data_IF_618223471538
#
_entry.id   IF_618223471538
#
_cell.length_a   1.000
_cell.length_b   1.000
_cell.length_c   1.000
_cell.angle_alpha   90.00
_cell.angle_beta   90.00
_cell.angle_gamma   90.00
#
_symmetry.space_group_name_H-M   'P 1'
#
loop_
_entity.id
_entity.type
_entity.pdbx_description
1 polymer ?
#
# COMPACT_ATOMS: atom_id res chain seq x y z
N UNK A 1 -7.07 39.96 -15.32
CA UNK A 1 -6.57 38.43 -15.39
C UNK A 1 -5.58 37.71 -14.99
N UNK A 2 -5.73 37.77 -13.68
CA UNK A 2 -4.42 36.76 -12.45
C UNK A 2 -5.80 36.18 -11.45
N UNK A 3 -6.68 35.68 -11.78
CA UNK A 3 -7.46 34.83 -10.36
C UNK A 3 -8.71 33.84 -10.62
N UNK A 4 -8.58 33.81 -12.22
CA UNK A 4 -9.43 32.47 -12.73
C UNK A 4 -8.65 30.79 -12.75
N UNK A 5 -7.71 30.97 -12.65
CA UNK A 5 -6.86 29.79 -12.80
C UNK A 5 -7.30 28.98 -11.57
N UNK A 6 -7.34 29.39 -10.42
CA UNK A 6 -7.49 28.33 -9.32
C UNK A 6 -8.90 28.19 -8.77
N UNK A 7 -9.50 28.62 -9.28
CA UNK A 7 -11.42 28.82 -9.12
C UNK A 7 -12.17 27.58 -9.94
N UNK A 8 -11.53 26.55 -10.93
CA UNK A 8 -12.45 25.88 -11.33
C UNK A 8 -11.47 24.07 -11.44
N UNK A 9 -10.70 24.09 -10.48
CA UNK A 9 -10.27 22.81 -10.55
C UNK A 9 -11.03 22.14 -8.94
N UNK A 10 -12.32 22.79 -9.52
CA UNK A 10 -13.52 22.22 -8.58
C UNK A 10 -14.80 22.34 -8.57
N UNK A 11 -15.05 21.37 -10.03
CA UNK A 11 -16.41 20.23 -9.99
C UNK A 11 -16.36 19.13 -10.16
N UNK A 12 -17.19 18.50 -9.01
CA UNK A 12 -17.51 17.16 -9.00
C UNK A 12 -16.55 16.13 -8.93
N UNK A 13 -15.81 15.81 -7.64
CA UNK A 13 -15.93 14.50 -6.81
C UNK A 13 -15.32 13.77 -7.90
N UNK A 14 -14.07 13.16 -7.30
CA UNK A 14 -13.36 11.70 -8.06
C UNK A 14 -12.09 12.27 -9.08
N UNK A 15 -11.25 13.22 -8.89
CA UNK A 15 -10.14 13.74 -9.19
C UNK A 15 -8.87 12.44 -8.03
N UNK A 16 -9.39 11.12 -7.97
CA UNK A 16 -8.25 10.29 -7.39
C UNK A 16 -7.01 10.55 -7.86
N UNK A 17 -6.08 10.22 -6.61
CA UNK A 17 -4.71 10.16 -6.85
C UNK A 17 -3.94 10.44 -7.72
N UNK A 18 -4.61 9.46 -9.03
CA UNK A 18 -4.14 9.13 -10.58
C UNK A 18 -4.56 10.12 -11.01
N UNK A 19 -5.53 11.40 -11.41
CA UNK A 19 -5.36 12.50 -11.88
C UNK A 19 -4.71 13.56 -11.49
N UNK A 20 -4.94 14.08 -10.31
CA UNK A 20 -3.46 14.60 -9.88
C UNK A 20 -2.18 14.49 -9.83
N UNK A 21 -1.71 13.56 -10.16
CA UNK A 21 -0.23 13.07 -10.56
C UNK A 21 -0.06 12.93 -11.77
N UNK A 22 -1.03 12.61 -12.68
CA UNK A 22 -0.86 12.99 -14.32
C UNK A 22 -1.63 13.67 -15.02
N UNK A 23 -2.52 14.74 -14.59
CA UNK A 23 -3.37 15.45 -14.95
C UNK A 23 -3.00 17.24 -14.58
N UNK A 24 -2.96 17.21 -12.75
CA UNK A 24 -2.77 18.60 -12.23
C UNK A 24 -1.27 18.85 -12.34
N UNK A 25 -0.29 17.77 -11.89
CA UNK A 25 0.90 17.97 -11.97
C UNK A 25 1.78 18.59 -13.46
N UNK A 26 1.43 17.70 -13.97
CA UNK A 26 1.97 18.23 -15.84
C UNK A 26 1.51 19.55 -15.89
N UNK A 27 0.48 19.84 -15.61
CA UNK A 27 -0.48 20.89 -16.05
C UNK A 27 0.73 22.42 -15.18
N UNK A 28 0.93 22.20 -14.05
CA UNK A 28 1.18 22.88 -13.08
C UNK A 28 2.78 22.99 -13.70
N UNK A 29 3.41 22.05 -14.09
CA UNK A 29 4.86 22.01 -15.29
C UNK A 29 5.03 23.14 -16.22
N UNK A 30 3.90 22.69 -16.89
CA UNK A 30 3.48 23.44 -17.90
C UNK A 30 3.37 25.06 -18.14
N UNK A 31 2.76 25.15 -16.69
CA UNK A 31 2.35 26.72 -16.47
C UNK A 31 3.43 27.56 -16.21
N UNK A 32 4.65 26.76 -15.59
CA UNK A 32 5.52 27.52 -15.21
C UNK A 32 7.04 27.96 -16.16
N UNK A 33 6.46 27.77 -17.51
CA UNK A 33 7.18 28.29 -18.46
C UNK A 33 8.64 27.85 -18.78
N UNK A 34 9.62 27.32 -19.57
CA UNK A 34 11.22 27.51 -19.28
C UNK A 34 11.57 26.00 -18.62
N UNK A 35 11.60 26.48 -17.68
CA UNK A 35 12.16 25.11 -16.32
C UNK A 35 11.40 23.82 -16.35
N UNK A 36 9.96 23.82 -16.25
CA UNK A 36 8.63 23.27 -16.46
C UNK A 36 9.10 21.69 -16.54
N UNK A 37 9.37 21.69 -17.99
CA UNK A 37 10.24 20.42 -18.95
C UNK A 37 10.71 19.74 -18.00
N UNK A 38 11.95 20.93 -17.52
CA UNK A 38 12.90 19.83 -16.60
C UNK A 38 12.58 19.12 -15.07
N UNK A 39 11.44 20.25 -14.36
CA UNK A 39 11.06 19.66 -13.06
C UNK A 39 10.09 18.21 -13.71
N UNK A 40 9.43 18.27 -14.34
CA UNK A 40 8.69 17.45 -14.87
C UNK A 40 8.82 16.49 -15.10
N UNK A 41 9.86 16.27 -15.91
CA UNK A 41 11.45 15.05 -15.86
C UNK A 41 12.02 14.52 -14.99
N UNK A 42 12.28 15.53 -13.81
CA UNK A 42 13.49 14.55 -12.79
C UNK A 42 11.99 14.34 -12.01
N UNK A 43 10.39 14.85 -11.94
CA UNK A 43 9.85 14.21 -11.19
C UNK A 43 9.55 12.84 -11.58
N UNK A 44 9.06 12.62 -12.48
CA UNK A 44 8.38 11.15 -13.62
C UNK A 44 9.52 10.22 -12.74
N UNK A 45 10.58 10.71 -13.30
CA UNK A 45 12.06 9.98 -13.28
C UNK A 45 11.77 9.10 -11.76
N UNK A 46 11.81 10.22 -10.88
CA UNK A 46 11.82 10.39 -9.41
C UNK A 46 10.70 9.01 -9.01
N UNK A 47 9.55 9.33 -9.47
CA UNK A 47 8.12 8.62 -9.31
C UNK A 47 8.39 7.23 -9.84
N UNK A 48 8.67 6.96 -11.07
CA UNK A 48 9.21 6.06 -11.68
C UNK A 48 10.47 5.15 -10.70
N UNK A 49 11.55 5.73 -10.13
CA UNK A 49 12.54 4.81 -9.59
C UNK A 49 11.28 4.57 -8.19
N UNK A 50 10.71 5.30 -7.42
CA UNK A 50 10.20 4.94 -6.35
C UNK A 50 9.26 4.09 -6.73
N UNK A 51 8.29 3.97 -7.55
CA UNK A 51 7.07 2.47 -8.11
C UNK A 51 7.99 1.50 -8.31
N UNK A 52 9.22 1.18 -9.07
CA UNK A 52 10.02 0.41 -9.28
C UNK A 52 10.49 -0.26 -8.04
N UNK A 53 10.86 0.43 -6.94
CA UNK A 53 11.51 0.14 -5.62
C UNK A 53 10.28 -1.02 -4.57
N UNK A 54 9.05 -0.14 -4.81
CA UNK A 54 8.42 -0.64 -4.26
C UNK A 54 7.90 -1.75 -4.67
N UNK A 55 7.41 -1.70 -5.94
CA UNK A 55 6.99 -3.31 -6.50
C UNK A 55 8.24 -4.27 -6.47
N UNK A 56 9.69 -4.43 -6.23
CA UNK A 56 10.76 -4.79 -6.08
C UNK A 56 10.31 -5.09 -4.80
N UNK A 57 10.01 -4.69 -3.76
CA UNK A 57 9.74 -5.09 -2.06
C UNK A 57 8.57 -6.00 -2.01
N UNK A 58 7.76 -5.58 -2.56
CA UNK A 58 6.07 -5.96 -2.71
C UNK A 58 6.68 -7.94 -3.18
N UNK A 59 7.33 -7.84 -4.21
CA UNK A 59 7.42 -9.36 -5.35
C UNK A 59 8.28 -10.17 -4.27
N UNK A 60 8.91 -9.33 -3.70
CA UNK A 60 10.16 -10.07 -2.48
C UNK A 60 9.34 -10.84 -1.62
N UNK A 61 8.36 -10.63 -1.35
CA UNK A 61 7.61 -10.77 0.27
C UNK A 61 6.68 -12.09 -0.42
N UNK A 62 5.85 -12.01 -1.32
CA UNK A 62 5.97 -13.46 -1.95
C UNK A 62 6.48 -14.33 -2.72
N UNK A 63 8.13 -14.23 -2.97
CA UNK A 63 8.91 -14.91 -3.80
C UNK A 63 9.72 -15.73 -2.64
N UNK A 64 9.71 -14.77 -1.19
CA UNK A 64 10.19 -15.81 0.08
C UNK A 64 8.79 -16.24 0.35
N UNK A 65 7.48 -15.96 0.54
CA UNK A 65 6.68 -16.68 0.99
C UNK A 65 6.49 -18.29 0.16
N UNK A 66 6.82 -17.90 -1.63
CA UNK A 66 6.52 -18.85 -2.32
C UNK A 66 7.76 -20.02 -2.03
N UNK A 67 9.35 -19.74 -1.64
CA UNK A 67 10.07 -20.47 -1.42
C UNK A 67 10.05 -21.16 -0.22
N UNK A 68 9.63 -20.86 1.05
CA UNK A 68 9.67 -21.31 2.17
C UNK A 68 8.32 -22.10 2.19
N UNK A 69 7.30 -21.95 1.14
CA UNK A 69 6.04 -22.60 1.72
C UNK A 69 5.96 -23.65 0.58
N UNK A 70 6.34 -23.30 -1.27
CA UNK A 70 6.06 -23.76 -1.97
C UNK A 70 7.63 -24.82 -1.87
N UNK A 71 8.65 -24.21 -1.70
CA UNK A 71 10.20 -25.26 -2.09
C UNK A 71 10.40 -24.71 -3.36
N UNK A 72 10.16 -24.00 -3.91
CA UNK A 72 10.05 -23.53 -5.23
C UNK A 72 11.29 -22.44 -5.26
N UNK A 73 12.51 -22.47 -6.53
CA UNK A 73 13.73 -22.24 -6.85
C UNK A 73 13.32 -20.32 -6.84
N UNK A 74 14.43 -19.35 -6.03
CA UNK A 74 14.20 -17.87 -6.39
C UNK A 74 13.60 -17.84 -7.79
N UNK A 75 14.33 -18.24 -8.72
CA UNK A 75 14.30 -17.81 -10.21
C UNK A 75 12.35 -18.49 -10.57
N UNK A 76 12.30 -19.35 -10.30
CA UNK A 76 10.88 -19.81 -10.37
C UNK A 76 9.66 -18.76 -9.75
N UNK A 77 9.86 -18.70 -8.70
CA UNK A 77 9.08 -18.06 -8.20
C UNK A 77 8.68 -16.70 -8.54
N UNK A 78 10.02 -15.87 -8.69
CA UNK A 78 10.13 -14.87 -9.60
C UNK A 78 9.21 -14.29 -10.65
N UNK A 79 9.29 -14.98 -11.39
CA UNK A 79 8.87 -14.80 -12.63
C UNK A 79 7.27 -15.77 -12.59
N UNK A 80 7.17 -16.66 -11.97
CA UNK A 80 5.61 -16.76 -11.92
C UNK A 80 5.08 -15.87 -11.22
N UNK A 81 5.30 -15.73 -10.26
CA UNK A 81 4.45 -14.37 -9.43
C UNK A 81 4.30 -13.02 -10.14
N UNK A 82 5.86 -12.83 -10.78
CA UNK A 82 5.97 -11.46 -11.59
C UNK A 82 4.84 -11.69 -13.00
N UNK A 83 4.68 -12.50 -13.56
CA UNK A 83 3.83 -12.92 -14.81
C UNK A 83 2.57 -12.94 -14.04
N UNK A 84 2.28 -13.46 -13.08
CA UNK A 84 0.62 -13.59 -12.63
C UNK A 84 0.21 -12.50 -12.15
N UNK A 85 0.80 -11.43 -11.11
CA UNK A 85 0.89 -9.90 -10.88
C UNK A 85 0.49 -8.94 -12.22
N UNK A 86 1.52 -9.12 -13.47
CA UNK A 86 1.11 -8.22 -14.85
C UNK A 86 -0.04 -8.96 -15.50
N UNK A 87 -0.69 -9.97 -15.12
CA UNK A 87 -1.30 -10.39 -15.62
C UNK A 87 -2.59 -9.95 -15.21
N UNK A 88 -2.72 -9.94 -13.93
CA UNK A 88 -3.69 -9.38 -13.36
C UNK A 88 -3.86 -7.93 -13.06
N UNK A 89 -2.66 -7.35 -12.75
CA UNK A 89 -2.65 -5.87 -13.77
C UNK A 89 -2.95 -4.96 -15.21
N UNK A 90 -3.32 -6.17 -15.86
CA UNK A 90 -4.30 -5.90 -16.75
C UNK A 90 -5.29 -5.31 -16.80
N UNK A 91 -6.24 -6.19 -15.79
CA UNK A 91 -7.90 -5.57 -15.42
C UNK A 91 -7.64 -3.81 -14.98
N UNK A 92 -7.22 -3.55 -14.38
CA UNK A 92 -6.86 -2.20 -13.70
C UNK A 92 -6.17 -1.01 -14.59
N UNK A 93 -5.09 -1.89 -15.99
CA UNK A 93 -5.18 -0.96 -16.53
C UNK A 93 -5.91 -0.88 -17.94
N UNK A 94 -7.12 -1.03 -17.56
CA UNK A 94 -8.26 -0.96 -18.91
C UNK A 94 -9.12 -0.46 -18.12
N UNK A 95 -9.30 0.02 -16.74
CA UNK A 95 -10.75 0.11 -16.40
C UNK A 95 -10.24 0.70 -14.60
N UNK A 96 -10.89 1.87 -14.65
CA UNK A 96 -10.31 2.52 -13.20
C UNK A 96 -11.22 2.26 -12.39
N UNK A 97 -11.99 1.29 -12.27
CA UNK A 97 -13.12 0.86 -11.33
C UNK A 97 -12.64 -0.30 -10.96
N UNK A 98 -12.03 -0.78 -11.47
CA UNK A 98 -11.22 -2.76 -11.65
C UNK A 98 -9.94 -2.27 -10.08
N UNK A 99 -9.30 -0.91 -10.89
CA UNK A 99 -8.21 -0.17 -9.95
C UNK A 99 -8.72 0.18 -8.62
N UNK A 100 -9.84 0.50 -8.40
CA UNK A 100 -10.23 1.20 -7.13
C UNK A 100 -11.28 -0.22 -6.31
N UNK A 101 -11.48 -1.15 -6.77
CA UNK A 101 -12.00 -1.96 -6.33
C UNK A 101 -10.77 -3.31 -5.99
N UNK A 102 -9.34 -3.10 -6.42
CA UNK A 102 -8.17 -4.37 -6.32
C UNK A 102 -7.90 -3.27 -5.05
N UNK A 103 -7.86 -1.81 -4.80
CA UNK A 103 -7.16 -0.79 -3.99
C UNK A 103 -7.55 -0.80 -2.56
N UNK A 104 -9.22 -0.86 -2.69
CA UNK A 104 -10.24 -1.43 -1.42
C UNK A 104 -9.65 -2.67 -1.01
N UNK A 105 -10.00 -3.30 -1.71
CA UNK A 105 -9.65 -4.95 -1.15
C UNK A 105 -8.53 -5.61 -0.73
N UNK A 106 -7.52 -4.78 -1.78
CA UNK A 106 -6.04 -4.86 -0.87
C UNK A 106 -5.40 -4.04 -0.21
N UNK A 107 -5.94 -2.99 -0.05
CA UNK A 107 -5.44 -1.48 1.08
C UNK A 107 -6.37 -1.32 2.11
N UNK A 108 -7.68 -1.92 2.25
CA UNK A 108 -8.07 -1.12 2.99
C UNK A 108 -9.00 -2.60 3.92
N UNK A 109 -8.85 -4.05 2.84
CA UNK A 109 -9.71 -4.98 3.52
C UNK A 109 -8.33 -6.14 4.00
N UNK A 110 -7.44 -6.56 2.94
CA UNK A 110 -6.53 -7.82 3.28
C UNK A 110 -5.50 -7.17 3.96
N UNK A 111 -5.03 -5.45 4.06
CA UNK A 111 -4.24 -5.11 4.90
C UNK A 111 -4.22 -4.83 6.39
N UNK A 112 -5.30 -4.63 6.66
CA UNK A 112 -6.06 -4.42 7.90
C UNK A 112 -6.52 -5.76 8.61
N UNK A 113 -6.79 -6.35 7.90
CA UNK A 113 -7.33 -7.93 8.22
C UNK A 113 -6.26 -8.51 8.61
N UNK A 114 -4.90 -8.73 7.63
CA UNK A 114 -3.40 -8.92 7.56
C UNK A 114 -2.84 -8.54 9.08
N UNK A 115 -2.70 -7.24 9.01
CA UNK A 115 -2.23 -6.48 10.12
C UNK A 115 -2.92 -7.29 11.72
N UNK A 116 -4.39 -6.76 11.60
CA UNK A 116 -5.14 -7.70 13.04
C UNK A 116 -5.12 -8.86 13.10
N UNK A 117 -5.02 -9.92 11.69
CA UNK A 117 -4.28 -11.27 12.54
C UNK A 117 -3.11 -11.12 12.99
N UNK A 118 -2.01 -10.77 12.42
CA UNK A 118 -0.97 -10.01 13.24
C UNK A 118 -0.64 -10.20 14.09
N UNK A 119 -1.17 -8.83 14.99
CA UNK A 119 -0.89 -8.35 16.03
C UNK A 119 -1.60 -9.18 16.93
N UNK A 120 -2.90 -9.97 17.02
CA UNK A 120 -3.28 -10.50 17.56
C UNK A 120 -2.07 -12.18 18.07
N UNK A 121 -1.98 -12.48 16.99
CA UNK A 121 -0.62 -13.33 17.06
C UNK A 121 0.19 -13.13 17.84
N UNK A 122 1.12 -12.01 17.75
CA UNK A 122 2.44 -11.14 18.29
C UNK A 122 1.99 -11.02 19.91
N UNK A 123 0.47 -10.44 19.99
CA UNK A 123 0.24 -9.85 21.17
C UNK A 123 -0.89 -11.06 22.05
N UNK A 124 -0.84 -12.50 21.21
CA UNK A 124 -1.41 -13.31 22.84
C UNK A 124 -1.27 -14.61 22.46
N UNK A 125 -1.16 -15.19 20.91
CA UNK A 125 -0.33 -16.00 20.94
C UNK A 125 1.08 -16.16 20.85
N UNK A 126 1.95 -15.61 20.52
CA UNK A 126 3.65 -15.63 20.66
C UNK A 126 4.29 -15.55 22.35
N UNK A 127 4.57 -16.45 22.36
CA UNK A 127 4.83 -16.73 23.92
C UNK A 127 6.16 -15.93 24.17
N UNK A 128 7.19 -15.82 23.32
CA UNK A 128 8.09 -15.18 23.57
C UNK A 128 8.58 -13.90 22.24
N UNK A 129 7.54 -12.75 22.14
CA UNK A 129 7.62 -12.58 20.84
C UNK A 129 8.88 -11.47 21.08
N UNK A 130 9.50 -10.86 22.49
CA UNK A 130 10.53 -9.96 22.56
C UNK A 130 11.53 -10.86 22.01
N UNK A 131 12.07 -12.19 22.62
CA UNK A 131 13.12 -12.81 21.89
C UNK A 131 13.21 -13.33 20.72
N UNK A 132 11.52 -13.12 19.79
CA UNK A 132 11.68 -13.46 18.60
C UNK A 132 11.97 -11.75 17.71
N UNK A 133 11.80 -10.63 18.39
CA UNK A 133 12.62 -9.70 17.64
C UNK A 133 13.66 -9.24 18.24
N UNK A 134 14.41 -9.69 19.15
CA UNK A 134 15.97 -8.82 19.67
C UNK A 134 16.81 -10.43 18.90
N UNK A 135 16.53 -11.63 19.00
CA UNK A 135 17.35 -12.53 18.47
C UNK A 135 18.23 -13.08 19.98
N UNK A 136 19.47 -12.80 19.10
CA UNK A 136 20.63 -13.46 20.52
C UNK A 136 20.93 -12.32 21.13
N UNK A 137 20.14 -10.70 20.89
CA UNK A 137 21.25 -9.32 21.58
C UNK A 137 20.43 -9.62 23.37
N UNK A 138 21.21 -9.64 24.02
CA UNK A 138 21.64 -9.88 25.55
C UNK A 138 20.60 -8.69 26.01
N UNK A 139 20.88 -7.62 25.49
CA UNK A 139 20.02 -6.15 26.15
C UNK A 139 18.38 -6.19 25.72
N UNK A 140 17.83 -6.37 27.00
CA UNK A 140 16.73 -5.83 26.98
C UNK A 140 16.35 -4.17 26.97
N UNK A 141 15.85 -3.77 26.37
CA UNK A 141 15.11 -2.12 26.66
C UNK A 141 14.49 -2.48 27.17
N UNK A 142 13.86 -1.63 28.28
CA UNK A 142 12.43 -1.68 28.97
C UNK A 142 11.16 -0.83 27.70
N UNK A 143 11.52 -0.47 26.68
CA UNK A 143 10.40 -0.21 25.68
C UNK A 143 9.94 -1.18 25.14
N UNK A 144 10.48 -2.59 25.40
CA UNK A 144 10.11 -3.67 24.68
C UNK A 144 8.54 -4.44 24.97
N UNK A 145 8.41 -4.13 26.74
CA UNK A 145 7.34 -4.06 26.89
C UNK A 145 6.05 -3.22 26.94
N UNK A 146 6.70 -1.65 26.84
CA UNK A 146 5.58 -0.95 26.30
C UNK A 146 5.01 -1.46 25.03
N UNK A 147 6.36 -1.89 24.04
CA UNK A 147 5.90 -2.35 22.47
C UNK A 147 4.92 -3.27 22.60
N UNK A 148 4.80 -4.72 23.69
CA UNK A 148 4.48 -6.16 23.74
C UNK A 148 2.76 -5.36 24.26
N UNK A 149 2.75 -4.49 25.11
CA UNK A 149 1.67 -4.41 25.64
C UNK A 149 0.62 -3.30 24.77
N UNK A 150 1.25 -2.80 23.78
CA UNK A 150 0.98 -1.71 22.58
C UNK A 150 0.17 -2.69 21.55
N UNK A 151 1.38 -3.76 21.23
CA UNK A 151 0.53 -5.07 20.22
C UNK A 151 -0.51 -5.64 20.70
N UNK A 152 -0.93 -6.15 22.09
CA UNK A 152 -1.58 -6.07 22.86
C UNK A 152 -3.26 -5.88 23.15
N UNK A 153 -2.93 -4.46 22.91
CA UNK A 153 -4.01 -3.82 23.40
C UNK A 153 -4.67 -2.75 22.35
N UNK A 154 -3.90 -1.84 22.30
CA UNK A 154 -4.54 -0.91 21.65
C UNK A 154 -4.14 -1.12 20.34
N UNK A 155 -3.36 -1.55 19.64
CA UNK A 155 -3.10 -1.95 18.16
C UNK A 155 -4.08 -2.82 17.58
N UNK A 156 -4.25 -3.88 18.04
CA UNK A 156 -5.45 -4.65 17.54
C UNK A 156 -6.81 -4.23 17.87
N UNK A 157 -7.21 -3.23 18.86
CA UNK A 157 -8.21 -2.62 19.07
C UNK A 157 -8.58 -1.40 18.08
N UNK A 158 -7.55 -0.90 17.77
CA UNK A 158 -7.36 0.23 16.38
C UNK A 158 -7.70 -0.37 15.31
N UNK A 159 -7.29 -1.49 14.86
CA UNK A 159 -7.64 -2.19 13.94
C UNK A 159 -8.74 -2.78 13.59
N UNK A 160 -9.30 -3.48 14.80
CA UNK A 160 -10.72 -3.92 14.46
C UNK A 160 -11.91 -2.42 14.51
N UNK A 161 -11.77 -1.55 15.23
CA UNK A 161 -12.30 -0.11 14.65
C UNK A 161 -12.14 -0.16 12.93
N UNK A 162 -10.85 0.26 12.55
CA UNK A 162 -10.87 0.42 11.46
C UNK A 162 -11.47 -0.72 10.37
N UNK A 163 -11.23 -2.08 11.25
CA UNK A 163 -11.41 -3.35 10.21
C UNK A 163 -13.37 -3.33 9.93
N UNK A 164 -14.02 -2.96 10.78
CA UNK A 164 -15.32 -2.88 11.01
C UNK A 164 -15.54 -1.59 9.91
N UNK A 165 -14.95 -0.24 9.82
CA UNK A 165 -15.37 0.39 8.80
C UNK A 165 -14.91 -0.20 7.75
N UNK A 166 -13.76 -0.34 7.28
CA UNK A 166 -13.18 -1.18 5.99
C UNK A 166 -14.13 -1.79 5.07
N UNK A 167 -14.72 -2.81 6.14
CA UNK A 167 -15.82 -3.81 6.18
C UNK A 167 -17.22 -3.19 5.39
N UNK A 168 -17.52 -2.28 6.25
CA UNK A 168 -18.58 -1.49 6.15
C UNK A 168 -18.83 -0.91 4.49
N UNK A 169 -17.61 -0.49 4.15
CA UNK A 169 -17.52 0.60 3.04
C UNK A 169 -17.31 -0.32 1.97
N UNK A 170 -16.65 -1.82 2.36
CA UNK A 170 -16.44 -2.88 1.25
C UNK A 170 -18.14 -3.24 0.87
N UNK A 171 -18.96 -3.25 1.44
CA UNK A 171 -20.03 -4.29 1.75
C UNK A 171 -20.99 -2.84 1.02
N UNK A 172 -20.68 -1.76 1.27
CA UNK A 172 -21.57 -0.98 0.19
C UNK A 172 -21.51 -0.31 -1.13
N UNK A 173 -20.01 -0.87 -1.09
CA UNK A 173 -19.75 -0.23 -2.38
C UNK A 173 -20.11 -1.88 -3.39
N UNK A 174 -20.14 -2.85 -2.97
CA UNK A 174 -21.07 -4.44 -3.38
C UNK A 174 -22.33 -4.10 -4.02
N UNK A 175 -23.22 -3.55 -2.10
CA UNK A 175 -24.45 -3.44 -2.45
C UNK A 175 -25.25 -2.19 -3.32
N UNK A 176 -24.22 -1.34 -3.23
CA UNK A 176 -24.96 -0.12 -3.89
C UNK A 176 -24.50 0.01 -5.47
N UNK A 177 -23.75 -1.09 -6.45
CA UNK A 177 -23.55 -0.99 -7.80
C UNK A 177 -24.87 -2.00 -8.07
#
# INVERSE_FOLDING_TARGET
LSGQIIGTAGTENDVGTVGALFITLPQAFQAMEGVGRLLGFLFFLALAVGALTSAVSLLEVGVSSAIDGLGLSRRRAALWLGIGIALLGLGPAYDISILGLMDHLAGNVFLVVGGLALSLFVGWQLRDAEGAVMGADPRRPGWLGLWRLALRVPVPLLLAVVAFFALRDFWTAIAGG
#
